data_IF_502254070082
#
_entry.id   IF_502254070082
#
_cell.length_a   1.000
_cell.length_b   1.000
_cell.length_c   1.000
_cell.angle_alpha   90.00
_cell.angle_beta   90.00
_cell.angle_gamma   90.00
#
_symmetry.space_group_name_H-M   'P 1'
#
loop_
_entity.id
_entity.type
_entity.pdbx_description
1 polymer ?
#
# COMPACT_ATOMS: atom_id res chain seq x y z
N UNK A 1 17.70 -8.44 6.93
CA UNK A 1 16.41 -9.09 6.85
C UNK A 1 14.98 -8.09 6.81
N UNK A 2 15.01 -6.59 7.94
CA UNK A 2 13.97 -5.75 7.11
C UNK A 2 13.72 -5.34 5.93
N UNK A 3 14.88 -4.38 5.07
CA UNK A 3 14.22 -4.70 3.29
C UNK A 3 14.09 -5.66 2.84
N UNK A 4 14.53 -6.70 2.86
CA UNK A 4 13.53 -8.37 1.98
C UNK A 4 12.52 -8.32 2.36
N UNK A 5 12.04 -8.28 3.97
CA UNK A 5 10.62 -8.58 4.14
C UNK A 5 9.86 -7.54 3.40
N UNK A 6 10.54 -6.26 3.61
CA UNK A 6 9.97 -4.50 3.09
C UNK A 6 9.33 -5.10 1.56
N UNK A 7 10.88 -5.41 0.90
CA UNK A 7 10.23 -5.37 -0.60
C UNK A 7 9.07 -6.68 -1.13
N UNK A 8 9.50 -7.42 -0.21
CA UNK A 8 8.61 -9.26 -0.74
C UNK A 8 7.28 -8.33 -0.71
N UNK A 9 6.94 -7.93 0.54
CA UNK A 9 6.04 -7.88 1.07
C UNK A 9 4.92 -6.31 0.38
N UNK A 10 5.70 -5.27 -0.12
CA UNK A 10 5.50 -4.50 -1.30
C UNK A 10 4.68 -4.71 -1.98
N UNK A 11 5.61 -6.23 -2.84
CA UNK A 11 5.58 -5.94 -4.31
C UNK A 11 3.51 -7.20 -4.14
N UNK A 12 3.91 -7.79 -3.07
CA UNK A 12 2.52 -8.51 -3.08
C UNK A 12 1.26 -7.96 -2.61
N UNK A 13 1.35 -6.74 -1.91
CA UNK A 13 0.55 -5.71 -1.64
C UNK A 13 0.31 -4.50 -3.18
N UNK A 14 1.12 -4.11 -4.09
CA UNK A 14 1.34 -3.80 -4.99
C UNK A 14 0.17 -4.72 -5.70
N UNK A 15 0.90 -5.79 -6.31
CA UNK A 15 -0.01 -7.10 -6.86
C UNK A 15 -1.52 -6.76 -6.76
N UNK A 16 -2.08 -7.03 -5.18
CA UNK A 16 -3.12 -7.31 -4.94
C UNK A 16 -3.98 -6.23 -5.25
N UNK A 17 -3.25 -5.01 -4.85
CA UNK A 17 -4.20 -3.37 -5.43
C UNK A 17 -4.56 -3.60 -6.97
N UNK A 18 -3.50 -3.61 -7.89
CA UNK A 18 -3.60 -3.80 -9.30
C UNK A 18 -4.51 -4.70 -9.68
N UNK A 19 -4.69 -6.10 -9.51
CA UNK A 19 -5.63 -7.16 -9.80
C UNK A 19 -7.18 -6.61 -9.26
N UNK A 20 -7.16 -5.77 -7.97
CA UNK A 20 -8.39 -5.40 -7.35
C UNK A 20 -8.92 -4.36 -8.13
N UNK A 21 -8.13 -3.33 -9.00
CA UNK A 21 -8.43 -2.03 -10.10
C UNK A 21 -8.31 -3.17 -11.08
N UNK A 22 -8.01 -4.15 -11.69
CA UNK A 22 -8.48 -4.83 -12.78
C UNK A 22 -9.84 -5.51 -13.01
N UNK A 23 -10.37 -5.83 -11.57
CA UNK A 23 -11.34 -6.63 -11.46
C UNK A 23 -12.56 -5.91 -10.99
N UNK A 24 -12.30 -4.25 -11.02
CA UNK A 24 -13.50 -3.34 -10.42
C UNK A 24 -13.72 -1.99 -11.48
N UNK A 25 -14.48 -2.25 -12.18
CA UNK A 25 -14.34 -0.59 -13.11
C UNK A 25 -14.45 0.44 -12.55
N UNK A 26 -14.98 0.50 -11.21
CA UNK A 26 -15.19 1.79 -10.52
C UNK A 26 -14.04 2.40 -10.26
N UNK A 27 -12.85 1.25 -9.70
CA UNK A 27 -11.72 1.56 -9.92
C UNK A 27 -10.65 2.45 -11.25
N UNK A 28 -11.85 2.40 -11.73
CA UNK A 28 -10.97 3.21 -13.53
C UNK A 28 -11.13 4.76 -13.28
N UNK A 29 -12.06 5.37 -12.31
CA UNK A 29 -11.96 6.91 -12.50
C UNK A 29 -11.03 7.18 -11.31
N UNK A 30 -10.52 7.99 -11.76
CA UNK A 30 -9.09 8.64 -11.14
C UNK A 30 -9.18 9.03 -9.74
N UNK A 31 -10.40 9.48 -9.14
CA UNK A 31 -10.47 9.94 -7.68
C UNK A 31 -10.94 8.42 -7.01
N UNK A 32 -11.50 8.20 -7.32
CA UNK A 32 -11.65 6.46 -6.71
C UNK A 32 -9.97 5.79 -7.00
N UNK A 33 -9.60 5.59 -7.54
CA UNK A 33 -7.99 4.74 -7.77
C UNK A 33 -7.30 5.75 -6.81
N UNK A 34 -7.12 7.06 -6.51
CA UNK A 34 -6.14 7.27 -5.42
C UNK A 34 -6.51 7.68 -3.65
N UNK A 35 -8.36 7.75 -3.77
CA UNK A 35 -8.61 7.55 -2.76
C UNK A 35 -8.58 5.84 -2.14
N UNK A 36 -8.99 5.06 -2.62
CA UNK A 36 -8.80 4.12 -2.29
C UNK A 36 -7.26 3.12 -2.37
N UNK A 37 -6.72 3.66 -3.08
CA UNK A 37 -5.48 3.10 -2.81
C UNK A 37 -4.38 4.11 -1.94
N UNK A 38 -4.91 5.45 -1.20
CA UNK A 38 -4.64 5.99 -0.16
C UNK A 38 -4.92 5.25 1.21
N UNK A 39 -6.55 4.89 1.22
CA UNK A 39 -7.20 3.94 2.19
C UNK A 39 -6.55 2.48 2.43
N UNK A 40 -6.38 1.38 1.48
CA UNK A 40 -5.45 1.10 1.14
C UNK A 40 -4.08 0.81 2.16
N UNK A 41 -3.07 1.74 1.45
CA UNK A 41 -2.11 2.38 2.48
C UNK A 41 -2.69 2.42 3.65
N UNK A 42 -3.04 3.00 4.15
CA UNK A 42 -3.58 3.42 5.69
C UNK A 42 -3.97 1.96 6.61
N UNK A 43 -4.54 1.10 5.76
CA UNK A 43 -4.90 -0.59 6.10
C UNK A 43 -3.86 -0.96 6.40
N UNK A 44 -2.92 -1.47 5.44
CA UNK A 44 -1.42 -2.07 5.60
C UNK A 44 -0.84 -1.13 6.59
N UNK A 45 -0.72 -0.01 6.92
CA UNK A 45 0.06 0.52 8.02
C UNK A 45 -0.71 -0.29 9.29
N UNK A 46 -1.76 -0.69 9.60
CA UNK A 46 -2.37 -0.88 10.65
C UNK A 46 -2.53 -2.45 10.97
N UNK A 47 -2.67 -3.58 9.55
CA UNK A 47 -2.32 -4.53 9.68
C UNK A 47 -1.19 -4.93 9.88
N UNK A 48 -0.08 -4.31 8.91
CA UNK A 48 1.56 -4.39 9.30
C UNK A 48 2.00 -4.53 10.60
N UNK A 49 1.93 -3.32 11.16
CA UNK A 49 2.28 -2.99 12.49
C UNK A 49 1.56 -3.06 13.95
N UNK A 50 0.42 -3.28 14.00
CA UNK A 50 -0.43 -3.73 14.80
C UNK A 50 -0.76 -5.17 14.74
N UNK A 51 -0.99 -6.10 13.51
CA UNK A 51 -1.11 -7.37 13.49
C UNK A 51 -0.25 -7.91 13.06
N UNK A 52 0.45 -7.60 12.26
CA UNK A 52 1.81 -8.29 11.68
C UNK A 52 2.70 -8.78 12.49
N UNK A 53 3.28 -7.34 12.32
CA UNK A 53 4.72 -6.99 13.28
C UNK A 53 5.03 -7.94 14.88
N UNK A 54 3.83 -7.97 15.18
CA UNK A 54 4.04 -8.43 16.39
C UNK A 54 4.26 -10.24 16.86
N UNK A 55 3.63 -10.47 15.86
CA UNK A 55 3.70 -12.28 15.71
C UNK A 55 5.05 -12.79 14.75
N UNK A 56 5.37 -12.29 13.54
CA UNK A 56 5.90 -12.45 12.75
C UNK A 56 7.54 -11.86 12.65
N UNK A 57 7.32 -10.30 13.15
CA UNK A 57 8.41 -9.69 12.77
C UNK A 57 8.57 -8.92 13.84
N UNK A 58 8.89 -8.89 15.29
CA UNK A 58 9.11 -8.06 16.11
C UNK A 58 9.93 -7.00 16.40
N UNK A 59 11.09 -6.86 15.48
CA UNK A 59 11.86 -5.73 15.45
C UNK A 59 11.29 -4.55 14.35
N UNK A 60 10.25 -4.99 13.73
CA UNK A 60 9.72 -3.49 13.59
C UNK A 60 8.98 -3.01 14.16
N UNK A 61 9.18 -3.17 15.50
CA UNK A 61 8.45 -2.42 16.59
C UNK A 61 9.22 -1.05 16.95
N UNK A 62 10.32 -0.86 16.79
CA UNK A 62 11.44 0.19 16.98
C UNK A 62 10.57 1.29 16.11
N UNK A 63 9.84 0.95 15.14
CA UNK A 63 10.01 1.90 13.88
C UNK A 63 8.77 3.04 14.64
N UNK A 64 9.18 4.63 14.22
CA UNK A 64 8.27 5.92 14.56
C UNK A 64 6.64 5.20 13.66
N UNK A 65 5.72 5.62 14.50
CA UNK A 65 4.55 4.97 14.42
C UNK A 65 4.14 6.27 13.23
N UNK A 66 4.23 7.47 13.01
CA UNK A 66 3.65 8.67 12.71
C UNK A 66 4.84 8.52 11.08
N UNK A 67 5.58 8.25 11.10
CA UNK A 67 6.60 7.95 9.71
C UNK A 67 6.10 6.71 9.20
N UNK A 68 5.64 5.70 10.02
CA UNK A 68 5.26 4.59 8.75
C UNK A 68 3.95 4.57 8.88
N UNK A 69 2.88 5.49 9.25
CA UNK A 69 1.58 5.91 8.88
C UNK A 69 1.57 7.04 7.32
N UNK A 70 2.82 7.85 7.44
CA UNK A 70 3.18 8.42 6.45
C UNK A 70 3.24 7.32 5.33
N UNK A 71 4.87 6.84 5.41
CA UNK A 71 5.37 5.86 4.20
C UNK A 71 4.34 5.08 3.43
N UNK A 72 2.99 4.26 4.83
CA UNK A 72 2.39 3.70 3.83
C UNK A 72 1.18 4.22 3.09
N UNK A 73 0.36 5.33 3.89
CA UNK A 73 -1.05 5.92 3.47
C UNK A 73 -0.60 6.90 1.94
N UNK A 74 0.66 7.38 1.92
CA UNK A 74 1.04 8.33 0.73
C UNK A 74 2.23 7.92 0.07
N UNK A 75 3.48 7.76 0.37
CA UNK A 75 4.44 7.05 -0.59
C UNK A 75 4.25 5.99 -0.98
N UNK A 76 3.26 5.15 -0.24
CA UNK A 76 3.10 3.76 -1.05
C UNK A 76 1.62 3.80 -1.69
N UNK A 77 0.26 4.33 -0.71
CA UNK A 77 -1.14 4.23 -0.99
C UNK A 77 -1.24 5.05 -2.14
N UNK A 78 -1.44 6.75 -1.82
CA UNK A 78 -1.03 7.58 -2.79
C UNK A 78 -0.55 7.09 -3.94
N UNK A 79 0.68 7.20 -3.81
CA UNK A 79 1.52 7.13 -5.03
C UNK A 79 1.09 6.65 -6.35
N UNK A 80 0.99 4.67 -6.00
CA UNK A 80 0.30 3.88 -6.34
C UNK A 80 -0.88 3.92 -6.75
N UNK A 81 -1.98 4.84 -6.58
CA UNK A 81 -2.91 5.41 -7.11
C UNK A 81 -2.55 5.92 -8.08
N UNK A 82 -1.38 6.77 -7.96
CA UNK A 82 -1.17 7.79 -9.23
C UNK A 82 -0.78 7.34 -10.34
N UNK A 83 -0.05 6.30 -9.83
CA UNK A 83 0.87 5.68 -10.71
C UNK A 83 0.01 4.70 -12.18
N UNK A 84 -1.31 4.13 -11.30
CA UNK A 84 -2.12 3.50 -12.32
C UNK A 84 -2.75 4.41 -12.40
N UNK A 85 -2.91 5.43 -12.44
CA UNK A 85 -3.74 6.74 -12.98
C UNK A 85 -3.21 6.73 -14.36
N UNK A 86 -1.68 7.13 -14.15
CA UNK A 86 -0.70 7.51 -15.13
C UNK A 86 -0.45 6.33 -16.14
N UNK A 87 -1.10 5.04 -15.25
CA UNK A 87 -0.73 3.82 -16.33
C UNK A 87 -1.90 4.30 -17.15
N UNK A 88 -3.18 4.08 -16.84
CA UNK A 88 -4.40 3.60 -17.15
C UNK A 88 -4.85 5.16 -18.32
N UNK A 89 -4.54 5.96 -18.04
CA UNK A 89 -4.66 7.16 -18.88
C UNK A 89 -3.64 6.85 -20.22
N UNK A 90 -2.39 6.07 -20.27
CA UNK A 90 -1.70 5.70 -21.79
C UNK A 90 -2.25 4.64 -22.34
N UNK A 91 -2.90 3.44 -21.99
CA UNK A 91 -3.73 2.49 -22.69
C UNK A 91 -4.70 2.56 -23.39
#
# INVERSE_FOLDING_TARGET
MGLIVHMILSAIYGLIYGLAVSAWSLLHQRVWLVLVATLYGLLLWLVNFYVIAPIAFPWFGMADPVVQFIAHAFFFGTALGLLLTWRLDRS
#
